data_IF_083230653944
#
_entry.id   IF_083230653944
#
_cell.length_a   1.000
_cell.length_b   1.000
_cell.length_c   1.000
_cell.angle_alpha   90.00
_cell.angle_beta   90.00
_cell.angle_gamma   90.00
#
_symmetry.space_group_name_H-M   'P 1'
#
loop_
_entity.id
_entity.type
_entity.pdbx_description
1 polymer ?
#
# COMPACT_ATOMS: atom_id res chain seq x y z
N UNK A 1 -1.06 31.91 47.81
CA UNK A 1 -0.56 30.63 47.50
C UNK A 1 -1.29 29.99 45.76
N UNK A 2 -1.41 30.01 45.04
CA UNK A 2 -1.71 29.71 43.77
C UNK A 2 -0.84 28.92 43.13
N UNK A 3 -1.36 27.39 43.20
CA UNK A 3 -0.83 26.41 42.76
C UNK A 3 -1.06 26.44 41.05
N UNK A 4 -0.01 26.65 40.65
CA UNK A 4 -0.09 27.02 38.69
C UNK A 4 -0.18 25.21 38.42
N UNK A 5 -1.39 25.07 37.69
CA UNK A 5 -1.29 23.75 37.02
C UNK A 5 -0.76 23.80 36.04
N UNK A 6 0.58 22.89 36.44
CA UNK A 6 1.60 22.71 35.09
C UNK A 6 0.64 21.25 34.00
N UNK A 7 0.65 22.25 32.81
CA UNK A 7 -0.25 21.37 32.16
C UNK A 7 0.94 20.36 31.51
N UNK A 8 0.17 18.94 31.40
CA UNK A 8 1.33 18.06 31.43
C UNK A 8 1.96 18.03 29.58
N UNK A 9 2.89 18.39 29.98
CA UNK A 9 3.58 18.31 28.27
C UNK A 9 3.50 16.99 27.46
N UNK A 10 2.62 17.15 26.44
CA UNK A 10 2.17 16.78 25.40
C UNK A 10 3.54 16.21 24.25
N UNK A 11 4.70 16.45 24.26
CA UNK A 11 5.91 15.45 24.02
C UNK A 11 6.13 14.03 24.69
N UNK A 12 4.81 13.15 24.42
CA UNK A 12 4.98 11.61 24.32
C UNK A 12 5.44 11.08 24.34
N UNK A 13 6.77 10.52 24.36
CA UNK A 13 7.69 9.36 23.23
C UNK A 13 6.50 8.68 22.68
N UNK A 14 6.24 9.06 21.54
CA UNK A 14 6.05 7.94 20.65
C UNK A 14 6.15 6.88 20.66
N UNK A 15 4.65 5.87 20.60
CA UNK A 15 4.98 4.13 20.63
C UNK A 15 6.54 3.74 19.56
N UNK A 16 6.88 2.53 20.11
CA UNK A 16 7.99 2.30 19.21
C UNK A 16 7.37 1.76 18.24
N UNK A 17 5.85 1.34 17.70
CA UNK A 17 5.52 0.69 16.59
C UNK A 17 5.58 1.80 15.53
N UNK A 18 4.68 2.93 16.00
CA UNK A 18 4.76 4.24 15.16
C UNK A 18 5.91 4.81 14.60
N UNK A 19 7.30 4.69 15.60
CA UNK A 19 8.74 4.83 15.27
C UNK A 19 9.11 4.32 14.24
N UNK A 20 8.61 2.72 13.84
CA UNK A 20 8.68 1.87 13.01
C UNK A 20 7.98 1.81 11.59
N UNK A 21 6.90 2.94 11.56
CA UNK A 21 5.84 3.13 10.67
C UNK A 21 6.22 4.17 9.84
N UNK A 22 6.60 5.55 10.62
CA UNK A 22 7.39 6.86 10.34
C UNK A 22 8.64 6.40 10.03
N UNK A 23 9.72 5.91 10.24
CA UNK A 23 10.74 5.30 9.53
C UNK A 23 10.33 4.22 8.02
N UNK A 24 9.91 3.37 8.35
CA UNK A 24 9.14 2.80 6.99
C UNK A 24 8.77 3.48 6.03
N UNK A 25 7.47 4.98 6.18
CA UNK A 25 7.21 5.87 5.65
C UNK A 25 8.40 6.45 4.93
N UNK A 26 9.06 6.86 5.48
CA UNK A 26 10.56 7.88 5.05
C UNK A 26 11.31 7.05 4.37
N UNK A 27 11.01 5.68 4.64
CA UNK A 27 12.35 4.83 3.42
C UNK A 27 11.20 4.63 1.86
N UNK A 28 9.64 4.60 1.99
CA UNK A 28 9.53 4.85 0.81
C UNK A 28 9.31 5.87 0.10
N UNK A 29 9.34 6.98 1.20
CA UNK A 29 9.72 8.29 -0.52
C UNK A 29 10.88 7.70 -0.79
N UNK A 30 12.28 7.55 -0.41
CA UNK A 30 13.47 7.59 -1.59
C UNK A 30 13.50 6.54 -2.10
N UNK A 31 12.90 5.21 -2.12
CA UNK A 31 12.43 4.17 -2.66
C UNK A 31 11.27 4.49 -4.23
N UNK A 32 10.53 5.21 -3.92
CA UNK A 32 9.49 5.82 -4.73
C UNK A 32 9.01 6.96 -5.15
N UNK A 33 10.18 7.51 -5.64
CA UNK A 33 10.56 8.94 -6.19
C UNK A 33 10.82 8.35 -7.60
N UNK A 34 9.63 8.78 -8.53
CA UNK A 34 9.88 8.39 -10.06
C UNK A 34 9.26 6.79 -10.05
N UNK A 35 8.66 6.84 -9.24
CA UNK A 35 8.16 5.27 -9.09
C UNK A 35 6.64 5.27 -10.05
N UNK A 36 6.61 4.53 -11.53
CA UNK A 36 4.68 4.67 -11.79
C UNK A 36 4.41 3.67 -11.36
N UNK A 37 3.17 4.02 -10.73
CA UNK A 37 1.71 3.32 -10.20
C UNK A 37 1.31 2.26 -11.50
N UNK A 38 0.78 0.93 -11.16
CA UNK A 38 0.31 0.14 -12.64
C UNK A 38 -0.85 0.88 -12.95
N UNK A 39 -1.53 1.01 -13.69
CA UNK A 39 -3.03 1.63 -14.20
C UNK A 39 -3.96 0.61 -13.76
N UNK A 40 -5.31 1.19 -13.46
CA UNK A 40 -6.22 0.05 -12.93
C UNK A 40 -6.14 -1.67 -13.90
N UNK A 41 -6.03 -1.33 -15.06
CA UNK A 41 -5.59 -3.15 -15.74
C UNK A 41 -4.81 -3.59 -15.13
N UNK A 42 -3.91 -3.21 -14.67
CA UNK A 42 -2.52 -4.29 -14.04
C UNK A 42 -2.88 -4.38 -12.33
N UNK A 43 -3.32 -3.09 -11.89
CA UNK A 43 -3.74 -3.94 -10.70
C UNK A 43 -4.68 -5.07 -10.24
N UNK A 44 -5.82 -4.64 -11.52
CA UNK A 44 -6.66 -5.67 -11.59
C UNK A 44 -6.51 -7.21 -11.66
N UNK A 45 -5.38 -7.13 -12.61
CA UNK A 45 -4.58 -8.49 -12.91
C UNK A 45 -3.62 -8.83 -11.78
N UNK A 46 -2.80 -7.99 -11.22
CA UNK A 46 -2.21 -8.99 -9.77
C UNK A 46 -3.43 -9.08 -8.47
N UNK A 47 -4.50 -8.55 -8.94
CA UNK A 47 -5.63 -8.77 -7.78
C UNK A 47 -6.50 -10.22 -7.82
N UNK A 48 -6.66 -10.57 -9.24
CA UNK A 48 -7.14 -11.41 -9.96
C UNK A 48 -6.39 -12.66 -9.42
N UNK A 49 -4.75 -12.44 -9.78
CA UNK A 49 -3.69 -13.73 -9.19
C UNK A 49 -4.07 -14.24 -7.32
N UNK A 50 -3.91 -12.50 -6.79
CA UNK A 50 -4.02 -12.81 -5.14
C UNK A 50 -5.06 -13.69 -5.24
N UNK A 51 -6.35 -13.70 -5.70
CA UNK A 51 -7.43 -13.87 -5.84
C UNK A 51 -7.71 -16.02 -6.09
N UNK A 52 -6.71 -15.84 -7.25
CA UNK A 52 -6.51 -17.32 -7.92
C UNK A 52 -5.87 -17.80 -6.59
N UNK A 53 -4.81 -17.11 -5.84
CA UNK A 53 -4.19 -18.29 -4.82
C UNK A 53 -5.04 -18.11 -3.64
N UNK A 54 -6.05 -17.68 -3.52
CA UNK A 54 -6.94 -17.90 -2.04
C UNK A 54 -6.74 -16.84 -1.09
N UNK A 55 -6.19 -15.30 -1.63
CA UNK A 55 -5.71 -14.07 -1.07
C UNK A 55 -7.15 -13.06 -1.19
N UNK A 56 -7.78 -12.84 -0.61
CA UNK A 56 -8.57 -11.89 -1.36
C UNK A 56 -8.87 -10.49 -0.59
N UNK A 57 -8.11 -10.46 0.61
CA UNK A 57 -8.18 -9.54 1.03
C UNK A 57 -7.05 -9.32 1.94
N UNK A 58 -7.19 -8.16 3.14
CA UNK A 58 -6.37 -8.01 4.04
C UNK A 58 -5.23 -6.84 3.90
N UNK A 59 -5.36 -6.23 2.44
CA UNK A 59 -3.94 -5.73 2.32
C UNK A 59 -2.76 -6.68 1.42
N UNK A 60 -2.90 -7.77 1.07
CA UNK A 60 -2.37 -8.74 0.37
C UNK A 60 -2.24 -8.30 -1.20
N UNK A 61 -3.41 -8.16 -1.67
CA UNK A 61 -3.45 -7.55 -3.03
C UNK A 61 -2.42 -6.66 -3.40
N UNK A 62 -2.80 -5.52 -2.86
CA UNK A 62 -2.30 -4.30 -2.65
C UNK A 62 -1.08 -4.26 -2.53
N UNK A 63 -0.35 -5.04 -1.52
CA UNK A 63 0.97 -4.63 -1.37
C UNK A 63 2.04 -5.74 -2.15
N UNK A 64 1.30 -6.84 -3.26
CA UNK A 64 1.65 -7.28 -4.06
C UNK A 64 2.10 -6.09 -5.44
N UNK A 65 0.84 -5.69 -5.27
CA UNK A 65 0.99 -4.43 -6.23
C UNK A 65 2.09 -3.57 -5.93
N UNK A 66 2.48 -3.44 -5.03
CA UNK A 66 3.44 -2.25 -4.69
C UNK A 66 4.83 -2.98 -4.46
N UNK A 67 4.85 -4.17 -4.65
CA UNK A 67 6.19 -4.81 -4.62
C UNK A 67 6.05 -4.96 -6.20
N UNK A 68 5.51 -5.63 -7.10
CA UNK A 68 5.63 -5.45 -8.68
C UNK A 68 5.92 -3.90 -9.12
N UNK A 69 5.07 -2.83 -8.71
CA UNK A 69 5.50 -1.84 -9.19
C UNK A 69 7.41 -1.06 -8.85
N UNK A 70 7.43 -1.76 -7.42
CA UNK A 70 8.89 -1.29 -6.91
C UNK A 70 9.62 -2.32 -7.90
N UNK A 71 9.45 -3.43 -8.15
CA UNK A 71 10.54 -4.14 -8.96
C UNK A 71 10.57 -3.65 -10.33
N UNK A 72 9.73 -3.27 -11.01
CA UNK A 72 9.63 -2.19 -12.11
C UNK A 72 10.70 -1.32 -11.96
N UNK A 73 10.28 -0.50 -11.39
CA UNK A 73 10.99 0.74 -11.15
C UNK A 73 12.66 0.34 -10.60
N UNK A 74 13.37 -0.87 -10.00
CA UNK A 74 14.04 -1.22 -9.69
C UNK A 74 15.17 -1.69 -10.63
N UNK A 75 14.02 -2.83 -11.75
CA UNK A 75 14.79 -3.12 -12.84
C UNK A 75 15.03 -2.46 -14.24
N UNK A 76 14.08 -1.19 -14.27
CA UNK A 76 14.12 -0.11 -15.29
C UNK A 76 15.38 1.16 -14.90
N UNK A 77 15.77 1.20 -13.49
CA UNK A 77 16.67 2.29 -13.03
C UNK A 77 18.02 1.50 -13.34
N UNK A 78 18.08 0.07 -12.67
CA UNK A 78 19.00 -0.47 -13.11
C UNK A 78 19.74 -0.66 -14.32
N UNK A 79 18.99 -0.78 -15.76
CA UNK A 79 19.09 -0.17 -17.14
C UNK A 79 19.53 0.91 -17.67
N UNK A 80 18.36 1.85 -16.97
CA UNK A 80 19.13 3.14 -16.94
C UNK A 80 20.70 3.45 -17.18
N UNK A 81 21.13 3.32 -16.45
CA UNK A 81 22.17 2.85 -16.07
C UNK A 81 23.32 2.46 -17.85
N UNK A 82 22.79 1.88 -18.59
CA UNK A 82 23.21 1.25 -20.07
C UNK A 82 22.58 1.13 -21.06
N UNK A 83 22.46 2.25 -21.78
CA UNK A 83 21.26 2.56 -22.81
C UNK A 83 22.07 1.93 -23.97
N UNK A 84 21.57 0.71 -24.35
CA UNK A 84 20.91 0.73 -25.74
C UNK A 84 19.63 0.28 -25.96
N UNK A 85 19.28 0.79 -27.37
CA UNK A 85 17.68 0.22 -27.51
C UNK A 85 17.44 -1.04 -27.40
N UNK A 86 18.63 -1.98 -27.74
CA UNK A 86 18.08 -3.50 -28.09
C UNK A 86 17.83 -3.89 -26.71
N UNK A 87 18.68 -3.41 -26.13
CA UNK A 87 18.72 -3.74 -24.34
C UNK A 87 17.56 -4.22 -23.83
N UNK A 88 16.88 -2.69 -23.71
CA UNK A 88 15.72 -2.29 -23.74
C UNK A 88 14.56 -2.70 -23.81
N UNK A 89 14.04 -3.82 -25.47
CA UNK A 89 13.38 -4.17 -25.92
C UNK A 89 13.47 -5.68 -25.73
N UNK A 90 14.80 -5.92 -25.09
CA UNK A 90 15.07 -7.52 -24.69
C UNK A 90 14.72 -7.97 -23.76
N UNK A 91 14.70 -6.75 -22.74
CA UNK A 91 14.10 -6.63 -21.25
C UNK A 91 12.24 -6.86 -21.58
N UNK A 92 12.15 -5.63 -21.94
CA UNK A 92 10.72 -5.80 -22.37
C UNK A 92 10.31 -6.94 -22.83
N UNK A 93 10.58 -7.80 -23.76
CA UNK A 93 10.20 -9.39 -24.15
C UNK A 93 10.43 -10.41 -22.98
N UNK A 94 11.03 -10.23 -22.85
CA UNK A 94 11.83 -10.94 -20.98
C UNK A 94 10.92 -10.89 -20.18
N UNK A 95 10.54 -9.70 -19.65
CA UNK A 95 9.26 -9.17 -18.90
C UNK A 95 7.80 -9.89 -19.09
N UNK A 96 7.32 -9.66 -20.83
CA UNK A 96 5.97 -9.51 -20.67
C UNK A 96 6.27 -11.58 -20.76
N UNK A 97 6.96 -12.42 -21.01
CA UNK A 97 6.63 -13.63 -20.83
C UNK A 97 7.10 -14.52 -19.39
N UNK A 98 7.63 -13.06 -18.93
CA UNK A 98 7.48 -13.67 -17.31
C UNK A 98 6.43 -13.51 -16.31
N UNK A 99 5.49 -12.58 -17.02
CA UNK A 99 4.80 -11.24 -15.79
C UNK A 99 4.01 -12.07 -14.96
N UNK A 100 2.91 -12.68 -15.26
CA UNK A 100 2.16 -13.80 -14.75
C UNK A 100 2.82 -14.39 -13.81
N UNK A 101 4.23 -15.06 -13.56
CA UNK A 101 5.14 -15.49 -12.87
C UNK A 101 5.72 -14.36 -11.53
N UNK A 102 5.95 -13.18 -12.24
CA UNK A 102 6.66 -12.25 -11.19
C UNK A 102 5.19 -11.71 -10.61
N UNK A 103 4.27 -11.61 -10.69
CA UNK A 103 2.93 -11.39 -10.16
C UNK A 103 2.48 -12.39 -9.28
N UNK A 104 2.96 -13.74 -9.17
CA UNK A 104 2.04 -14.69 -8.30
C UNK A 104 3.82 -14.93 -7.22
N UNK A 105 4.76 -14.68 -7.40
CA UNK A 105 5.75 -14.21 -6.93
C UNK A 105 5.46 -12.96 -6.06
N UNK A 106 5.24 -11.88 -5.94
CA UNK A 106 4.80 -10.77 -5.59
C UNK A 106 3.95 -10.87 -4.35
N UNK A 107 2.58 -11.64 -4.85
CA UNK A 107 1.41 -12.53 -4.26
C UNK A 107 2.35 -13.33 -3.17
N UNK A 108 3.20 -13.99 -3.45
CA UNK A 108 3.65 -15.35 -2.36
C UNK A 108 4.81 -14.23 -1.11
N UNK A 109 5.33 -13.48 -1.84
CA UNK A 109 6.64 -12.60 -0.99
C UNK A 109 5.55 -11.99 0.19
N UNK A 110 4.52 -11.06 -0.52
CA UNK A 110 3.19 -10.26 0.28
C UNK A 110 2.81 -11.27 1.58
N UNK A 111 2.11 -12.48 1.35
CA UNK A 111 1.57 -13.09 2.11
C UNK A 111 3.01 -13.77 3.11
N UNK A 112 3.98 -14.69 2.49
CA UNK A 112 5.09 -15.16 3.61
C UNK A 112 4.98 -13.56 4.85
N UNK A 113 5.45 -12.59 4.36
CA UNK A 113 5.35 -11.60 4.93
C UNK A 113 4.31 -10.93 6.20
N UNK A 114 3.42 -10.68 5.57
CA UNK A 114 2.22 -10.64 6.34
C UNK A 114 1.86 -11.53 7.66
N UNK A 115 1.64 -13.02 7.37
CA UNK A 115 1.19 -13.69 8.37
C UNK A 115 2.37 -15.07 8.38
N UNK A 116 2.73 -14.81 9.72
CA UNK A 116 4.03 -16.51 9.99
C UNK A 116 2.97 -17.98 9.39
N UNK A 117 1.75 -17.74 9.85
CA UNK A 117 1.07 -19.40 9.36
C UNK A 117 0.09 -19.04 8.08
N UNK A 118 0.36 -18.15 6.78
CA UNK A 118 -0.30 -18.28 5.97
C UNK A 118 1.22 -18.31 4.92
N UNK A 119 0.75 -19.98 3.92
CA UNK A 119 2.25 -19.96 2.95
C UNK A 119 1.04 -20.25 1.44
N UNK A 120 1.70 -19.95 0.88
CA UNK A 120 1.37 -20.17 -0.73
C UNK A 120 2.63 -21.22 -0.80
N UNK A 121 2.47 -22.48 -1.12
CA UNK A 121 3.84 -23.14 -1.74
C UNK A 121 3.50 -22.97 -3.14
N UNK A 122 5.17 -23.41 -4.05
CA UNK A 122 5.00 -23.09 -4.99
C UNK A 122 3.99 -24.50 -6.27
N UNK A 123 3.91 -25.46 -5.60
CA UNK A 123 3.13 -26.40 -6.43
C UNK A 123 1.71 -25.19 -6.71
N UNK A 124 1.09 -24.76 -5.74
CA UNK A 124 0.18 -24.10 -5.57
C UNK A 124 0.41 -22.73 -7.20
N UNK A 125 1.38 -22.25 -7.17
CA UNK A 125 1.78 -21.47 -8.05
C UNK A 125 1.88 -22.02 -9.14
N UNK A 126 2.08 -23.22 -9.22
CA UNK A 126 2.57 -23.59 -10.81
C UNK A 126 1.19 -24.12 -11.03
N UNK A 127 0.11 -24.48 -10.63
CA UNK A 127 -1.41 -25.17 -10.50
C UNK A 127 -1.82 -23.69 -11.15
N UNK A 128 -1.82 -22.64 -10.64
CA UNK A 128 -2.51 -21.27 -11.13
C UNK A 128 -1.78 -20.85 -12.20
N UNK A 129 -0.97 -21.08 -12.25
CA UNK A 129 -0.27 -20.42 -13.92
C UNK A 129 -0.56 -21.47 -14.90
N UNK A 130 -0.92 -22.78 -14.84
CA UNK A 130 -1.22 -23.80 -15.39
C UNK A 130 -2.50 -23.54 -15.94
N UNK A 131 -3.50 -23.49 -14.71
CA UNK A 131 -4.90 -22.54 -15.23
C UNK A 131 -4.84 -21.87 -16.08
N UNK A 132 -3.75 -20.75 -16.34
CA UNK A 132 -3.71 -19.83 -17.34
C UNK A 132 -2.73 -20.16 -18.04
N UNK A 133 -2.53 -21.18 -18.49
CA UNK A 133 -1.95 -21.69 -19.78
C UNK A 133 -0.86 -21.40 -20.00
N UNK A 134 0.05 -20.97 -18.53
CA UNK A 134 1.55 -21.01 -18.30
C UNK A 134 2.11 -21.97 -17.83
N UNK A 135 3.18 -22.98 -18.06
CA UNK A 135 3.86 -23.64 -18.55
C UNK A 135 5.37 -23.30 -17.45
N UNK A 136 5.49 -24.00 -16.26
CA UNK A 136 6.65 -23.35 -15.42
C UNK A 136 6.91 -24.56 -14.29
N UNK A 137 8.00 -24.81 -14.12
CA UNK A 137 8.74 -25.63 -13.04
C UNK A 137 8.54 -24.97 -11.75
N UNK A 138 8.73 -26.25 -10.55
CA UNK A 138 8.60 -25.44 -9.15
C UNK A 138 10.20 -24.44 -8.85
N UNK A 139 11.62 -24.99 -9.85
CA UNK A 139 12.50 -24.42 -9.67
C UNK A 139 12.20 -23.27 -10.51
N UNK A 140 11.96 -23.30 -11.75
CA UNK A 140 11.80 -21.97 -11.83
C UNK A 140 10.69 -20.57 -11.21
N UNK A 141 10.04 -21.45 -10.63
CA UNK A 141 9.11 -20.55 -9.60
C UNK A 141 9.91 -19.93 -8.10
N UNK A 142 10.73 -20.82 -7.91
CA UNK A 142 11.84 -20.73 -6.64
C UNK A 142 12.83 -19.73 -6.96
N UNK A 143 13.12 -19.68 -7.80
CA UNK A 143 14.02 -18.40 -8.60
C UNK A 143 13.56 -17.23 -8.88
N UNK A 144 12.48 -17.22 -9.61
CA UNK A 144 11.95 -15.84 -9.83
C UNK A 144 11.50 -15.20 -8.17
N UNK A 145 11.36 -15.88 -7.36
CA UNK A 145 10.73 -15.68 -5.98
C UNK A 145 12.12 -14.57 -5.71
N UNK A 146 13.08 -16.02 -5.73
CA UNK A 146 14.79 -14.71 -5.16
C UNK A 146 14.90 -13.69 -6.32
N UNK A 147 14.59 -13.97 -7.58
CA UNK A 147 15.09 -12.76 -8.02
C UNK A 147 14.30 -11.83 -7.81
N UNK A 148 12.63 -11.41 -7.79
CA UNK A 148 11.94 -10.79 -7.06
C UNK A 148 12.32 -9.92 -6.10
N UNK A 149 12.67 -10.97 -4.67
CA UNK A 149 12.75 -10.86 -3.86
C UNK A 149 14.55 -9.86 -3.39
N UNK A 150 15.21 -9.87 -4.73
CA UNK A 150 16.64 -9.43 -4.44
C UNK A 150 16.74 -8.57 -5.17
N UNK A 151 16.11 -8.40 -6.21
CA UNK A 151 15.96 -6.47 -7.34
C UNK A 151 15.20 -5.78 -6.56
N UNK A 152 14.11 -6.28 -5.38
CA UNK A 152 13.68 -4.96 -4.75
C UNK A 152 14.65 -4.44 -2.88
N UNK A 153 15.99 -5.88 -3.04
CA UNK A 153 16.93 -4.94 -1.99
C UNK A 153 16.45 -5.83 -0.50
N UNK A 154 16.24 -7.02 -0.93
CA UNK A 154 15.36 -7.90 0.10
C UNK A 154 14.46 -6.75 1.18
N UNK A 155 14.20 -5.62 0.68
CA UNK A 155 12.69 -4.81 1.70
C UNK A 155 11.22 -5.30 1.15
N UNK A 156 10.85 -5.94 1.94
CA UNK A 156 8.99 -6.14 2.11
C UNK A 156 8.76 -5.82 3.62
N UNK A 157 8.02 -5.25 3.46
CA UNK A 157 7.21 -4.38 4.48
C UNK A 157 6.51 -5.57 5.74
N UNK A 158 6.45 -5.53 6.65
CA UNK A 158 6.13 -6.75 7.66
C UNK A 158 4.50 -6.18 7.65
N UNK A 159 4.26 -5.07 7.49
CA UNK A 159 2.44 -4.82 7.98
C UNK A 159 2.10 -4.51 6.55
N UNK A 160 0.93 -4.88 6.32
CA UNK A 160 0.01 -4.65 5.28
C UNK A 160 -0.55 -2.71 5.46
N UNK A 161 -1.36 -2.49 4.39
CA UNK A 161 -1.74 -1.16 4.49
C UNK A 161 -3.28 -1.36 5.20
N UNK A 162 -3.53 -2.57 5.30
CA UNK A 162 -4.85 -3.16 6.29
C UNK A 162 -4.47 -3.15 7.52
N UNK A 163 -3.01 -3.68 7.93
CA UNK A 163 -3.14 -3.66 9.13
C UNK A 163 -2.80 -2.63 9.29
N UNK A 164 -2.10 -1.50 9.17
CA UNK A 164 -1.78 0.00 10.01
C UNK A 164 -2.97 1.04 9.73
N UNK A 165 -3.81 0.50 8.80
CA UNK A 165 -5.11 1.87 9.09
C UNK A 165 -5.67 1.22 9.65
N UNK A 166 -5.80 -0.49 10.24
CA UNK A 166 -6.24 -0.95 11.27
C UNK A 166 -6.07 -0.33 12.77
N UNK A 167 -4.80 -0.53 12.98
CA UNK A 167 -3.88 0.08 14.41
C UNK A 167 -3.79 1.42 14.34
N UNK A 168 -4.47 2.31 13.35
CA UNK A 168 -4.44 3.78 13.28
C UNK A 168 -5.86 4.47 13.73
N UNK A 169 -6.82 3.56 13.59
CA UNK A 169 -8.35 3.41 14.12
C UNK A 169 -8.40 3.15 15.10
N UNK A 170 -7.63 2.09 15.56
CA UNK A 170 -7.91 1.74 17.34
C UNK A 170 -6.99 3.08 17.80
N UNK A 171 -6.11 3.55 17.95
CA UNK A 171 -5.08 4.96 17.88
C UNK A 171 -6.21 6.06 18.29
N UNK A 172 -6.98 5.96 17.68
CA UNK A 172 -8.22 7.43 17.35
C UNK A 172 -9.13 7.25 18.03
N UNK A 173 -9.58 5.59 18.91
CA UNK A 173 -10.59 5.65 19.48
C UNK A 173 -12.09 4.86 18.56
N UNK A 174 -11.39 4.81 17.56
CA UNK A 174 -12.81 3.64 16.39
C UNK A 174 -13.36 2.19 17.01
N UNK A 175 -14.68 1.98 16.89
CA UNK A 175 -15.21 0.87 17.39
C UNK A 175 -14.59 -0.12 16.43
N UNK A 176 -14.76 -1.28 17.17
CA UNK A 176 -14.39 -3.04 16.35
C UNK A 176 -15.09 -3.05 15.06
N UNK A 177 -16.30 -2.70 15.10
CA UNK A 177 -17.30 -2.51 14.20
C UNK A 177 -16.78 -2.35 12.58
N UNK A 178 -16.05 -0.43 13.27
CA UNK A 178 -15.99 0.38 11.83
C UNK A 178 -14.51 0.09 11.66
N UNK A 179 -13.65 -0.72 12.62
CA UNK A 179 -12.53 -1.26 12.43
C UNK A 179 -12.29 -2.31 10.99
N UNK A 180 -13.36 -2.79 11.26
CA UNK A 180 -13.62 -4.34 9.94
C UNK A 180 -14.13 -3.37 8.58
N UNK A 181 -14.60 -1.97 8.85
CA UNK A 181 -15.30 -1.70 7.46
C UNK A 181 -14.09 -0.92 6.78
N UNK A 182 -12.91 -0.36 7.54
CA UNK A 182 -11.82 0.48 7.54
C UNK A 182 -10.80 -0.86 6.50
N UNK A 183 -10.89 -2.04 7.04
CA UNK A 183 -9.95 -2.76 6.03
C UNK A 183 -10.65 -2.94 4.90
N UNK A 184 -12.14 -2.90 4.14
CA UNK A 184 -12.74 -3.20 3.45
C UNK A 184 -12.51 -1.80 2.47
N UNK A 185 -12.47 -0.54 2.88
CA UNK A 185 -11.81 0.89 2.50
C UNK A 185 -10.43 0.89 2.31
N UNK A 186 -9.32 0.42 2.63
CA UNK A 186 -7.87 0.61 2.71
C UNK A 186 -7.71 -0.56 1.35
N UNK A 187 -8.63 -1.76 1.15
CA UNK A 187 -8.05 -2.67 0.31
C UNK A 187 -8.84 -2.11 -0.72
N UNK A 188 -9.99 -1.63 -0.97
CA UNK A 188 -10.50 -0.90 -2.37
C UNK A 188 -9.88 0.86 -2.47
N UNK A 189 -8.78 1.30 -1.43
CA UNK A 189 -8.14 2.36 -1.56
C UNK A 189 -6.81 2.25 -2.48
N UNK A 190 -6.18 0.92 -1.82
CA UNK A 190 -5.14 0.27 -2.50
C UNK A 190 -5.01 -0.05 -4.26
N UNK A 191 -6.54 -0.68 -3.95
CA UNK A 191 -7.31 -0.86 -5.43
C UNK A 191 -7.19 0.36 -6.46
N UNK A 192 -7.79 0.90 -6.00
CA UNK A 192 -7.92 2.55 -6.70
C UNK A 192 -6.64 3.62 -6.24
N UNK A 193 -5.42 3.12 -6.19
CA UNK A 193 -4.71 4.15 -5.29
C UNK A 193 -4.25 5.11 -6.85
N UNK A 194 -3.97 4.62 -7.79
CA UNK A 194 -3.42 5.61 -8.94
C UNK A 194 -4.47 6.73 -9.38
N UNK A 195 -5.40 6.30 -9.18
CA UNK A 195 -6.27 7.33 -9.18
C UNK A 195 -6.65 8.61 -8.36
N UNK A 196 -6.68 7.73 -6.88
CA UNK A 196 -6.57 8.99 -6.04
C UNK A 196 -5.13 9.46 -5.83
N UNK A 197 -4.19 9.37 -5.82
CA UNK A 197 -3.04 9.85 -6.73
C UNK A 197 -3.31 11.33 -7.71
N UNK A 198 -3.53 10.81 -8.94
CA UNK A 198 -3.97 11.71 -9.69
C UNK A 198 -4.63 12.45 -9.57
N UNK A 199 -5.95 12.08 -8.75
CA UNK A 199 -6.92 13.38 -8.49
C UNK A 199 -6.44 14.32 -6.92
N UNK A 200 -5.68 13.58 -6.44
CA UNK A 200 -4.74 14.30 -5.05
C UNK A 200 -3.41 15.87 -5.60
N UNK A 201 -2.93 15.04 -6.52
CA UNK A 201 -1.87 16.35 -7.20
C UNK A 201 -2.77 16.77 -8.18
N UNK A 202 -4.07 16.77 -9.21
CA UNK A 202 -4.70 17.46 -9.68
C UNK A 202 -5.47 18.99 -8.55
N UNK A 203 -5.89 18.32 -7.39
CA UNK A 203 -6.20 19.23 -6.18
C UNK A 203 -5.31 20.16 -5.91
N UNK A 204 -3.65 19.51 -5.62
CA UNK A 204 -2.86 20.15 -4.74
C UNK A 204 -2.58 21.04 -6.11
N UNK A 205 -2.45 20.75 -7.20
CA UNK A 205 -1.02 21.41 -8.03
C UNK A 205 -1.98 21.73 -9.23
N UNK A 206 -2.97 21.42 -9.75
CA UNK A 206 -3.79 22.05 -10.59
C UNK A 206 -3.47 21.31 -11.84
N UNK A 207 -2.18 19.87 -11.65
CA UNK A 207 -1.76 19.01 -12.22
C UNK A 207 -1.88 18.15 -12.19
N UNK A 208 -1.66 17.14 -12.79
CA UNK A 208 -1.69 15.43 -12.67
C UNK A 208 0.16 15.21 -13.27
N UNK A 209 1.22 15.57 -13.18
CA UNK A 209 2.36 15.84 -13.57
C UNK A 209 3.55 16.17 -12.79
N UNK A 210 2.77 16.37 -11.46
CA UNK A 210 4.25 16.55 -10.73
C UNK A 210 4.62 15.93 -10.01
N UNK A 211 5.72 15.35 -9.96
CA UNK A 211 6.20 13.94 -9.22
C UNK A 211 5.91 13.56 -7.80
N UNK A 212 5.81 12.59 -7.29
CA UNK A 212 5.33 12.31 -6.15
C UNK A 212 4.16 11.27 -5.55
N UNK A 213 4.11 10.41 -4.81
CA UNK A 213 3.38 9.45 -4.50
C UNK A 213 2.73 9.70 -3.42
N UNK A 214 1.63 9.19 -3.08
CA UNK A 214 0.99 9.16 -1.60
C UNK A 214 1.48 8.04 -0.79
N UNK A 215 1.97 8.20 0.19
CA UNK A 215 2.64 7.10 0.85
C UNK A 215 1.47 6.30 1.80
N UNK A 216 2.01 5.07 1.61
CA UNK A 216 1.10 4.10 2.50
C UNK A 216 0.48 4.84 3.54
N UNK A 217 1.08 5.12 4.46
CA UNK A 217 1.21 5.49 5.75
C UNK A 217 -0.37 6.32 6.02
N UNK A 218 0.22 7.63 4.68
CA UNK A 218 -0.85 8.73 4.59
C UNK A 218 -2.07 8.18 4.06
N UNK A 219 -1.90 7.11 3.21
CA UNK A 219 -3.72 6.48 2.20
C UNK A 219 -3.91 5.96 3.70
N UNK A 220 -3.30 5.39 4.68
CA UNK A 220 -3.85 4.86 5.73
C UNK A 220 -4.84 5.45 6.52
N UNK A 221 -4.13 6.64 7.04
CA UNK A 221 -4.64 7.34 7.93
C UNK A 221 -5.99 8.39 7.20
N UNK A 222 -6.18 8.74 6.03
CA UNK A 222 -6.74 8.96 5.08
C UNK A 222 -7.89 8.17 4.82
N UNK A 223 -7.86 6.63 5.01
CA UNK A 223 -8.93 5.93 4.57
C UNK A 223 -9.52 6.13 6.41
N UNK A 224 -8.70 5.99 7.35
CA UNK A 224 -9.36 6.28 8.83
C UNK A 224 -10.32 7.16 8.85
N UNK A 225 -9.46 8.52 7.92
CA UNK A 225 -10.46 9.48 8.72
C UNK A 225 -11.72 9.34 7.39
N UNK A 226 -11.55 9.76 6.57
CA UNK A 226 -13.05 9.29 5.40
C UNK A 226 -13.69 8.31 6.13
N UNK A 227 -13.54 7.05 6.68
CA UNK A 227 -14.66 6.23 7.55
C UNK A 227 -14.92 7.24 8.87
N UNK A 228 -14.00 7.78 9.48
CA UNK A 228 -14.83 8.84 10.36
C UNK A 228 -16.07 10.34 10.19
N UNK A 229 -15.86 10.46 9.22
CA UNK A 229 -16.18 11.41 8.09
C UNK A 229 -17.33 11.27 7.83
N UNK A 230 -17.60 9.43 7.21
CA UNK A 230 -18.67 9.30 6.53
C UNK A 230 -19.69 8.39 7.85
N UNK A 231 -19.07 7.98 8.03
CA UNK A 231 -19.94 7.27 9.43
C UNK A 231 -19.91 7.87 10.53
N UNK A 232 -20.08 9.22 11.22
CA UNK A 232 -19.73 9.76 12.22
C UNK A 232 -20.85 9.23 13.25
N UNK A 233 -21.79 8.48 13.23
CA UNK A 233 -22.65 8.01 14.62
C UNK A 233 -21.83 6.54 14.98
N UNK A 234 -20.57 6.12 14.27
CA UNK A 234 -19.89 4.88 14.77
C UNK A 234 -19.35 5.76 15.83
N UNK A 235 -18.36 6.50 15.62
CA UNK A 235 -17.44 7.23 16.45
C UNK A 235 -18.01 7.12 17.69
N UNK A 236 -16.90 6.52 19.16
CA UNK A 236 -17.91 6.48 19.89
C UNK A 236 -17.60 7.04 20.97
N UNK A 237 -16.30 8.20 20.58
CA UNK A 237 -15.54 9.17 21.72
C UNK A 237 -15.46 10.63 20.84
N UNK A 238 -15.12 10.46 19.59
CA UNK A 238 -14.39 11.40 18.87
C UNK A 238 -14.98 12.22 17.73
N UNK A 239 -15.09 13.57 17.11
CA UNK A 239 -15.68 13.96 16.00
C UNK A 239 -14.86 13.45 15.09
N UNK A 240 -14.94 14.08 13.65
CA UNK A 240 -14.43 13.64 12.32
C UNK A 240 -13.13 14.78 12.29
N UNK A 241 -13.64 15.69 12.62
CA UNK A 241 -12.23 17.02 12.98
C UNK A 241 -11.53 16.88 13.49
N UNK A 242 -11.57 16.19 15.38
CA UNK A 242 -10.38 15.92 16.02
C UNK A 242 -9.80 14.54 15.52
N UNK A 243 -10.66 13.75 15.32
CA UNK A 243 -9.94 12.84 14.61
C UNK A 243 -8.52 12.79 13.09
N UNK A 244 -9.28 13.57 12.35
CA UNK A 244 -8.22 13.77 11.62
C UNK A 244 -6.94 14.59 11.93
N UNK A 245 -7.22 15.37 13.51
CA UNK A 245 -6.15 16.27 13.71
C UNK A 245 -5.18 14.97 14.30
N UNK A 246 -5.45 14.37 15.58
CA UNK A 246 -4.75 13.31 16.28
C UNK A 246 -4.05 12.28 14.49
N UNK A 247 -4.69 11.49 14.23
CA UNK A 247 -3.91 10.88 12.47
C UNK A 247 -3.18 11.89 11.99
N UNK A 248 -3.19 13.18 11.86
CA UNK A 248 -2.09 14.36 11.68
C UNK A 248 -0.94 14.22 12.14
N UNK A 249 -0.87 14.38 13.70
CA UNK A 249 0.10 14.38 14.61
C UNK A 249 0.73 13.00 15.30
N UNK A 250 -0.06 11.45 14.53
CA UNK A 250 0.34 10.58 14.71
C UNK A 250 1.36 9.95 13.57
N UNK A 251 1.01 10.80 12.56
CA UNK A 251 1.58 10.30 10.55
C UNK A 251 2.82 11.33 10.52
N UNK A 252 2.81 12.33 11.09
CA UNK A 252 3.49 14.16 11.46
C UNK A 252 3.46 14.83 9.64
N UNK A 253 2.26 14.82 9.71
CA UNK A 253 1.64 15.31 8.22
C UNK A 253 0.21 16.56 8.81
N UNK A 254 0.67 17.73 7.71
CA UNK A 254 -0.79 18.56 7.88
C UNK A 254 -1.74 18.14 7.85
N UNK A 255 -2.71 18.16 9.07
CA UNK A 255 -4.45 17.89 8.71
C UNK A 255 -4.72 18.22 7.40
N UNK A 256 -4.93 19.78 6.87
CA UNK A 256 -5.22 19.78 5.26
C UNK A 256 -5.03 18.80 4.39
N UNK A 257 -3.63 17.87 4.81
CA UNK A 257 -3.31 16.71 3.65
C UNK A 257 -3.81 15.48 3.93
N UNK A 258 -4.31 14.90 5.38
CA UNK A 258 -4.95 14.09 5.46
C UNK A 258 -6.36 13.99 5.53
N UNK A 259 -6.61 15.11 5.36
CA UNK A 259 -8.72 15.61 4.93
C UNK A 259 -8.77 15.38 3.48
N UNK A 260 -7.51 15.78 2.39
CA UNK A 260 -7.81 16.56 1.21
C UNK A 260 -7.38 14.85 0.45
N UNK A 261 -6.77 13.37 1.15
CA UNK A 261 -6.92 12.31 0.87
C UNK A 261 -8.17 11.48 1.39
N UNK A 262 -8.53 12.07 2.42
CA UNK A 262 -10.18 11.47 2.88
C UNK A 262 -11.27 11.60 2.27
N UNK A 263 -11.19 13.29 1.54
CA UNK A 263 -12.31 13.44 0.26
C UNK A 263 -12.29 12.92 -0.96
N UNK A 264 -11.05 12.49 -1.61
CA UNK A 264 -10.83 11.75 -2.72
C UNK A 264 -10.98 10.58 -2.26
N UNK A 265 -10.95 9.97 -1.24
CA UNK A 265 -11.38 8.09 -1.01
C UNK A 265 -12.64 8.47 -0.68
N UNK A 266 -13.52 9.38 -0.02
CA UNK A 266 -15.31 9.26 -0.10
C UNK A 266 -15.35 9.81 -1.32
N UNK A 267 -14.91 10.95 -2.02
CA UNK A 267 -15.26 10.66 -3.76
C UNK A 267 -15.69 9.64 -4.68
N UNK A 268 -14.49 8.74 -4.39
CA UNK A 268 -14.19 7.48 -5.48
C UNK A 268 -14.71 6.71 -5.13
N UNK A 269 -14.61 6.06 -3.56
CA UNK A 269 -15.21 4.58 -2.99
C UNK A 269 -16.31 4.71 -2.30
N UNK A 270 -16.92 5.77 -1.55
CA UNK A 270 -17.76 5.82 -0.52
C UNK A 270 -18.99 6.34 -1.28
N UNK A 271 -18.51 7.63 -2.34
CA UNK A 271 -20.09 8.41 -2.70
C UNK A 271 -20.23 7.40 -4.27
N UNK A 272 -19.45 6.57 -4.66
CA UNK A 272 -19.53 5.59 -6.16
C UNK A 272 -20.73 4.51 -5.67
N UNK A 273 -20.42 3.75 -4.65
CA UNK A 273 -21.29 2.57 -3.79
C UNK A 273 -22.46 3.06 -3.68
#
# INVERSE_FOLDING_TARGET
MSESSESPNLNSVKPEWIKQLLYDSECEESETFGLKLLKQGGRSVVWNMAITLGYRKKGIPGQACRLLERYFYFLFRSYAERPTGALRDAIVENMKSRIMLLIACCVQLAVKMSSAEARISPRIIRVALLCKGITCTVKEIIQAEAEVFAVIGYRVPLRTSVDVAEQLAVEVGMSSGLVKAISIIMDLAEYQRNDIERKMRWAATGSTSTPGCVRTLHLCAGAVAAAATFYPVAMATTDAATCVVQLANIVNSPPAYISCIADVIISQILSAA
#
